data_IF_050275130594
#
_entry.id   IF_050275130594
#
_cell.length_a   1.000
_cell.length_b   1.000
_cell.length_c   1.000
_cell.angle_alpha   90.00
_cell.angle_beta   90.00
_cell.angle_gamma   90.00
#
_symmetry.space_group_name_H-M   'P 1'
#
loop_
_entity.id
_entity.type
_entity.pdbx_description
1 polymer ?
#
# COMPACT_ATOMS: atom_id res chain seq x y z
N UNK A 1 -10.97 27.89 -20.70
CA UNK A 1 -10.29 26.39 -19.81
C UNK A 1 -10.52 25.33 -20.36
N UNK A 2 -9.95 24.39 -20.58
CA UNK A 2 -9.79 23.33 -21.93
C UNK A 2 -10.45 21.76 -20.96
N UNK A 3 -11.32 21.19 -21.25
CA UNK A 3 -11.75 20.21 -20.29
C UNK A 3 -10.89 18.84 -20.14
N UNK A 4 -9.82 19.06 -21.40
CA UNK A 4 -8.94 17.90 -21.43
C UNK A 4 -7.90 18.40 -19.98
N UNK A 5 -7.86 18.97 -20.04
CA UNK A 5 -6.74 18.86 -19.19
C UNK A 5 -6.99 18.12 -17.13
N UNK A 6 -8.07 17.90 -17.43
CA UNK A 6 -8.30 17.18 -15.93
C UNK A 6 -8.70 15.55 -15.83
N UNK A 7 -9.04 15.27 -17.22
CA UNK A 7 -9.08 13.93 -17.62
C UNK A 7 -7.44 13.24 -17.19
N UNK A 8 -6.52 13.98 -17.50
CA UNK A 8 -5.23 13.71 -17.28
C UNK A 8 -4.48 12.80 -16.01
N UNK A 9 -4.95 13.75 -14.92
CA UNK A 9 -4.73 13.64 -13.57
C UNK A 9 -5.29 12.11 -12.97
N UNK A 10 -6.38 11.52 -13.64
CA UNK A 10 -6.77 10.04 -13.29
C UNK A 10 -6.06 8.96 -13.78
N UNK A 11 -4.85 8.94 -14.63
CA UNK A 11 -3.90 8.04 -15.53
C UNK A 11 -2.52 7.73 -14.93
N UNK A 12 -2.23 8.58 -13.79
CA UNK A 12 -1.01 8.81 -13.52
C UNK A 12 -0.38 7.15 -12.46
N UNK A 13 -0.63 6.29 -12.92
CA UNK A 13 -0.10 5.02 -12.37
C UNK A 13 0.68 4.50 -13.30
N UNK A 14 2.14 5.18 -13.61
CA UNK A 14 3.63 4.57 -14.37
C UNK A 14 3.37 4.01 -15.66
N UNK A 15 2.72 3.68 -16.60
CA UNK A 15 1.94 3.09 -17.76
C UNK A 15 2.41 4.30 -19.10
N UNK A 16 1.79 5.24 -19.00
CA UNK A 16 1.58 6.68 -20.00
C UNK A 16 2.02 8.05 -18.94
N UNK A 17 2.76 7.79 -17.53
CA UNK A 17 3.43 8.93 -17.29
C UNK A 17 4.89 9.67 -18.24
N UNK A 18 5.12 8.45 -18.65
CA UNK A 18 6.14 8.86 -19.81
C UNK A 18 5.56 8.94 -21.41
N UNK A 19 4.89 8.18 -21.72
CA UNK A 19 4.20 8.73 -22.50
C UNK A 19 3.15 9.78 -22.80
N UNK A 20 2.38 10.52 -21.71
CA UNK A 20 1.82 11.26 -21.75
C UNK A 20 2.99 12.80 -21.67
N UNK A 21 4.14 12.64 -20.95
CA UNK A 21 4.80 13.55 -20.48
C UNK A 21 5.36 13.53 -21.99
N UNK A 22 5.42 12.82 -23.09
CA UNK A 22 5.93 12.85 -24.65
C UNK A 22 4.53 13.14 -25.99
N UNK A 23 3.64 12.94 -25.12
CA UNK A 23 2.29 13.20 -26.04
C UNK A 23 2.27 14.64 -25.51
N UNK A 24 2.49 15.57 -24.43
CA UNK A 24 2.72 17.26 -24.15
C UNK A 24 3.57 17.74 -24.36
N UNK A 25 4.78 17.06 -25.09
CA UNK A 25 5.92 17.34 -25.69
C UNK A 25 6.80 18.12 -24.19
N UNK A 26 6.49 16.95 -23.08
CA UNK A 26 7.54 17.33 -21.60
C UNK A 26 8.81 16.83 -21.61
N UNK A 27 10.13 17.24 -22.19
CA UNK A 27 11.43 16.47 -21.97
C UNK A 27 11.73 16.44 -20.22
N UNK A 28 12.39 15.38 -20.21
CA UNK A 28 12.97 14.62 -18.98
C UNK A 28 13.94 16.04 -18.71
N UNK A 29 13.60 16.67 -17.53
CA UNK A 29 14.58 18.24 -16.82
C UNK A 29 14.47 19.27 -17.03
N UNK A 30 12.83 19.44 -18.05
CA UNK A 30 12.43 21.23 -18.29
C UNK A 30 11.92 21.50 -17.12
N UNK A 31 11.53 20.79 -16.48
CA UNK A 31 11.25 21.28 -15.31
C UNK A 31 11.46 22.42 -14.76
N UNK A 32 11.12 23.96 -14.70
CA UNK A 32 11.72 24.56 -13.87
C UNK A 32 12.45 24.35 -12.39
N UNK A 33 13.39 24.83 -12.22
CA UNK A 33 13.65 24.87 -10.50
C UNK A 33 12.39 25.49 -9.38
N UNK A 34 11.96 26.42 -9.84
CA UNK A 34 11.00 26.54 -9.12
C UNK A 34 9.50 25.62 -8.78
N UNK A 35 9.29 25.31 -9.74
CA UNK A 35 8.12 24.20 -9.76
C UNK A 35 8.49 23.20 -8.87
N UNK A 36 9.58 22.49 -8.78
CA UNK A 36 10.85 21.67 -8.21
C UNK A 36 10.56 22.05 -6.70
N UNK A 37 11.07 22.97 -6.22
CA UNK A 37 11.04 23.64 -4.95
C UNK A 37 9.85 23.87 -4.46
N UNK A 38 8.47 24.24 -5.08
CA UNK A 38 7.26 23.88 -4.88
C UNK A 38 6.73 23.04 -4.51
N UNK A 39 7.01 21.66 -5.39
CA UNK A 39 6.68 20.47 -5.52
C UNK A 39 7.20 19.89 -3.75
N UNK A 40 8.34 20.07 -4.04
CA UNK A 40 8.69 19.69 -2.65
C UNK A 40 8.25 19.95 -0.89
N UNK A 41 8.62 21.84 -1.29
CA UNK A 41 7.93 22.24 -0.67
C UNK A 41 6.30 21.63 -0.08
N UNK A 42 5.48 21.64 -0.60
CA UNK A 42 4.22 20.93 -1.04
C UNK A 42 4.25 19.84 0.11
N UNK A 43 5.50 18.55 -0.36
CA UNK A 43 4.91 17.22 0.56
C UNK A 43 5.90 17.38 1.96
N UNK A 44 7.24 18.84 2.23
CA UNK A 44 7.64 19.27 3.71
C UNK A 44 6.04 19.46 4.57
N UNK A 45 5.06 20.16 4.01
CA UNK A 45 4.05 21.34 4.84
C UNK A 45 2.90 19.97 4.66
N UNK A 46 3.01 18.68 3.81
CA UNK A 46 2.42 17.52 3.90
C UNK A 46 2.37 16.33 5.37
N UNK A 47 4.00 16.66 5.48
CA UNK A 47 4.68 15.83 6.24
C UNK A 47 4.98 16.50 7.73
N UNK A 48 4.75 17.64 7.77
CA UNK A 48 4.85 18.58 8.64
C UNK A 48 3.96 18.24 9.69
N UNK A 49 2.47 18.28 9.73
CA UNK A 49 1.33 18.32 10.66
C UNK A 49 1.31 16.98 11.16
N UNK A 50 2.02 15.67 10.61
CA UNK A 50 2.24 14.12 11.47
C UNK A 50 2.78 14.35 12.53
N UNK A 51 4.08 15.12 13.02
CA UNK A 51 4.66 15.23 14.04
C UNK A 51 3.69 15.69 15.57
N UNK A 52 2.72 16.94 15.21
CA UNK A 52 1.84 17.49 15.74
C UNK A 52 0.65 17.03 15.61
N UNK A 53 -0.06 16.00 15.20
CA UNK A 53 -0.80 15.46 15.47
C UNK A 53 -0.59 14.10 16.26
N UNK A 54 0.73 13.70 16.35
CA UNK A 54 1.38 12.47 17.23
C UNK A 54 1.35 13.23 18.41
N UNK A 55 1.38 14.12 18.50
CA UNK A 55 1.59 15.13 20.16
C UNK A 55 0.49 14.99 20.48
N UNK A 56 -0.73 15.27 20.15
CA UNK A 56 -1.98 15.57 20.64
C UNK A 56 -2.33 13.94 20.64
N UNK A 57 -1.94 13.38 20.21
CA UNK A 57 -3.11 12.31 19.98
C UNK A 57 -2.27 11.05 20.72
N UNK A 58 -1.32 10.59 20.96
CA UNK A 58 -0.28 10.01 21.70
C UNK A 58 -0.30 9.88 23.27
N UNK A 59 -0.65 8.82 24.13
CA UNK A 59 -0.05 9.01 25.60
C UNK A 59 1.15 9.11 25.73
N UNK A 60 2.01 9.74 26.42
CA UNK A 60 3.35 10.33 26.80
C UNK A 60 3.46 9.69 28.24
N UNK A 61 2.50 8.98 29.41
CA UNK A 61 2.60 8.34 30.18
C UNK A 61 3.58 7.08 30.00
N UNK A 62 3.52 6.53 29.13
CA UNK A 62 4.38 5.21 28.73
C UNK A 62 5.21 5.65 27.50
N UNK A 63 6.47 6.17 27.91
CA UNK A 63 7.26 6.17 26.68
C UNK A 63 7.62 5.06 25.76
N UNK A 64 8.18 3.84 26.46
CA UNK A 64 8.28 2.42 26.31
C UNK A 64 7.63 1.90 25.43
N UNK A 65 6.03 1.59 26.06
CA UNK A 65 4.85 1.47 25.08
C UNK A 65 4.54 2.27 23.91
N UNK A 66 5.07 3.02 23.40
CA UNK A 66 4.63 3.82 22.43
C UNK A 66 5.56 3.43 21.67
N UNK A 67 7.26 3.72 21.61
CA UNK A 67 8.04 2.95 21.00
C UNK A 67 8.14 1.86 20.51
N UNK A 68 7.97 0.83 21.75
CA UNK A 68 7.51 -0.54 21.05
C UNK A 68 6.26 -0.89 20.31
N UNK A 69 5.57 -0.24 20.24
CA UNK A 69 4.50 -0.10 19.11
C UNK A 69 4.70 0.31 18.31
N UNK A 70 5.22 0.78 17.68
CA UNK A 70 5.67 1.76 16.86
C UNK A 70 6.79 0.95 16.24
N UNK A 71 7.79 0.18 17.30
CA UNK A 71 8.80 -0.76 16.36
C UNK A 71 8.21 -2.17 16.08
N UNK A 72 6.99 -2.76 16.60
CA UNK A 72 6.15 -3.79 16.09
C UNK A 72 5.55 -3.41 14.88
N UNK A 73 4.98 -1.89 14.48
CA UNK A 73 4.63 -1.68 13.27
C UNK A 73 5.35 -1.64 12.21
N UNK A 74 6.59 -0.84 12.38
CA UNK A 74 7.69 -1.28 11.70
C UNK A 74 7.98 -2.63 11.22
N UNK A 75 8.17 -3.59 11.89
CA UNK A 75 8.42 -4.25 11.55
C UNK A 75 7.81 -5.62 11.03
N UNK A 76 6.36 -5.51 11.43
CA UNK A 76 5.43 -5.56 10.59
C UNK A 76 5.51 -5.67 8.83
N UNK A 77 5.37 -4.27 8.69
CA UNK A 77 5.32 -3.48 7.22
C UNK A 77 6.57 -4.12 6.42
N UNK A 78 8.05 -4.38 7.17
CA UNK A 78 8.92 -4.62 6.70
C UNK A 78 8.79 -6.23 6.17
N UNK A 79 8.37 -7.16 6.93
CA UNK A 79 7.84 -8.17 7.03
C UNK A 79 7.09 -8.50 6.13
N UNK A 80 6.02 -8.01 5.82
CA UNK A 80 4.41 -7.93 4.52
C UNK A 80 5.63 -7.14 3.30
N UNK A 81 5.93 -6.54 3.28
CA UNK A 81 6.62 -5.90 2.27
C UNK A 81 7.81 -6.76 1.26
N UNK A 82 8.40 -7.70 2.28
CA UNK A 82 9.21 -8.95 1.70
C UNK A 82 8.72 -10.05 1.60
N UNK A 83 8.22 -10.46 2.25
CA UNK A 83 7.04 -11.56 1.43
C UNK A 83 5.83 -11.43 0.17
N UNK A 84 5.68 -9.79 0.43
CA UNK A 84 4.76 -9.48 -0.94
C UNK A 84 5.84 -9.61 -2.00
N UNK A 85 7.10 -9.27 -2.19
CA UNK A 85 8.05 -8.97 -2.99
C UNK A 85 9.13 -10.72 -3.18
N UNK A 86 8.98 -10.91 -2.50
CA UNK A 86 9.68 -13.33 -2.54
C UNK A 86 7.94 -13.67 -3.43
N UNK A 87 7.50 -13.81 -3.05
CA UNK A 87 6.01 -14.26 -3.12
C UNK A 87 5.61 -13.62 -5.21
N UNK A 88 5.82 -12.42 -5.25
CA UNK A 88 5.63 -11.96 -6.43
C UNK A 88 7.02 -12.36 -7.41
N UNK A 89 8.40 -12.56 -6.94
CA UNK A 89 9.28 -13.10 -7.72
C UNK A 89 8.85 -14.75 -8.34
N UNK A 90 8.44 -15.81 -7.41
CA UNK A 90 8.52 -16.82 -7.37
C UNK A 90 7.02 -17.27 -8.34
N UNK A 91 6.02 -16.31 -7.87
CA UNK A 91 4.96 -16.78 -8.95
C UNK A 91 4.31 -15.98 -10.49
N UNK A 92 4.97 -14.78 -10.24
CA UNK A 92 5.06 -14.05 -11.17
C UNK A 92 3.48 -13.95 -12.20
N UNK A 93 3.07 -14.58 -11.73
CA UNK A 93 1.61 -14.49 -12.24
C UNK A 93 1.29 -13.47 -13.31
N UNK A 94 0.76 -12.96 -14.68
CA UNK A 94 0.66 -12.30 -15.68
C UNK A 94 -0.58 -11.55 -15.46
N UNK A 95 -0.73 -10.19 -15.28
CA UNK A 95 -1.67 -9.08 -14.95
C UNK A 95 -3.01 -9.19 -16.34
N UNK A 96 -4.00 -8.77 -16.08
CA UNK A 96 -5.51 -8.97 -16.51
C UNK A 96 -4.86 -7.44 -18.08
N UNK A 97 -4.11 -6.90 -17.62
CA UNK A 97 -3.97 -5.92 -18.41
C UNK A 97 -2.91 -6.05 -19.45
N UNK A 98 -2.05 -7.18 -19.02
CA UNK A 98 -1.36 -7.37 -20.13
C UNK A 98 -1.59 -8.34 -20.93
N UNK A 99 -2.46 -9.39 -20.38
CA UNK A 99 -3.13 -10.93 -21.50
C UNK A 99 -4.09 -10.64 -21.88
N UNK A 100 -4.83 -8.63 -22.35
CA UNK A 100 -5.81 -8.48 -23.09
C UNK A 100 -4.83 -7.87 -24.45
N UNK A 101 -3.54 -7.74 -24.28
CA UNK A 101 -2.47 -7.19 -25.26
C UNK A 101 -1.77 -8.79 -26.10
N UNK A 102 -1.98 -9.81 -25.69
CA UNK A 102 -1.38 -10.76 -25.85
C UNK A 102 -2.66 -11.58 -27.27
N UNK A 103 -2.23 -11.88 -28.32
CA UNK A 103 -3.00 -12.58 -29.46
C UNK A 103 -4.17 -13.76 -29.36
N UNK A 104 -3.17 -14.55 -27.87
CA UNK A 104 -4.02 -15.50 -27.12
C UNK A 104 -4.13 -15.50 -25.34
N UNK A 105 -4.76 -14.13 -24.94
CA UNK A 105 -4.77 -14.10 -23.86
C UNK A 105 -5.03 -15.34 -22.92
N UNK A 106 -5.88 -16.41 -23.49
CA UNK A 106 -6.67 -17.25 -22.58
C UNK A 106 -5.33 -18.47 -22.22
N UNK A 107 -4.06 -18.84 -23.06
CA UNK A 107 -3.14 -19.40 -23.07
C UNK A 107 -2.30 -18.81 -21.49
N UNK A 108 -2.26 -18.05 -21.52
CA UNK A 108 -1.49 -17.29 -19.88
C UNK A 108 -2.25 -16.77 -19.59
N UNK A 109 -3.64 -16.87 -18.65
CA UNK A 109 -4.11 -17.21 -17.82
C UNK A 109 -3.54 -18.83 -16.84
N UNK A 110 -3.45 -17.66 -15.47
CA UNK A 110 -2.76 -18.77 -14.47
C UNK A 110 -4.15 -18.48 -13.02
N UNK A 111 -3.98 -19.40 -12.12
CA UNK A 111 -4.76 -19.46 -11.39
C UNK A 111 -3.71 -19.15 -10.06
N UNK A 112 -3.85 -18.25 -8.74
CA UNK A 112 -3.17 -17.89 -8.07
C UNK A 112 -2.01 -18.37 -7.35
N UNK A 113 -3.15 -19.95 -7.31
CA UNK A 113 -1.61 -21.15 -6.49
C UNK A 113 -0.74 -21.68 -7.67
N UNK A 114 -0.80 -21.51 -9.07
CA UNK A 114 0.16 -22.03 -10.12
C UNK A 114 0.76 -21.58 -10.41
N UNK A 115 2.08 -21.48 -9.14
CA UNK A 115 3.08 -20.75 -9.32
C UNK A 115 4.40 -21.37 -10.26
N UNK A 116 3.79 -20.67 -11.24
CA UNK A 116 4.26 -20.88 -12.89
C UNK A 116 4.86 -19.17 -13.39
N UNK A 117 6.29 -19.00 -13.45
CA UNK A 117 6.46 -17.62 -13.72
C UNK A 117 6.54 -17.52 -15.09
N UNK A 118 5.82 -15.93 -15.35
CA UNK A 118 5.69 -15.90 -16.75
C UNK A 118 6.91 -15.46 -18.02
N UNK A 119 6.80 -15.54 -19.01
CA UNK A 119 8.12 -15.05 -19.97
C UNK A 119 8.43 -14.08 -19.80
N UNK A 120 7.16 -12.83 -19.42
CA UNK A 120 7.20 -11.23 -19.20
C UNK A 120 8.42 -10.72 -18.87
N UNK A 121 9.18 -11.53 -18.29
CA UNK A 121 10.67 -10.87 -17.46
C UNK A 121 10.48 -10.37 -16.04
N UNK A 122 11.01 -9.69 -15.58
CA UNK A 122 11.38 -9.36 -13.89
C UNK A 122 10.46 -7.99 -14.15
N UNK A 123 9.83 -7.64 -15.20
CA UNK A 123 9.58 -6.01 -15.35
C UNK A 123 7.97 -5.90 -14.29
N UNK A 124 7.67 -5.87 -12.92
CA UNK A 124 6.84 -5.96 -12.03
C UNK A 124 5.18 -5.14 -12.77
N UNK A 125 5.44 -4.75 -13.94
CA UNK A 125 4.59 -4.51 -14.70
C UNK A 125 3.30 -5.56 -15.36
N UNK A 126 4.32 -6.42 -15.39
CA UNK A 126 3.49 -7.25 -15.63
C UNK A 126 2.85 -8.38 -15.44
N UNK A 127 3.68 -8.37 -13.46
CA UNK A 127 3.07 -9.28 -12.49
C UNK A 127 2.03 -8.98 -11.89
N UNK A 128 0.72 -9.29 -11.42
CA UNK A 128 -0.48 -9.40 -10.89
C UNK A 128 -0.32 -9.42 -9.51
N UNK A 129 0.00 -11.26 -9.41
CA UNK A 129 -0.02 -11.98 -7.63
C UNK A 129 1.40 -11.56 -6.90
N UNK A 130 1.19 -11.70 -5.63
CA UNK A 130 0.23 -10.84 -5.02
C UNK A 130 0.27 -9.20 -5.30
N UNK A 131 -0.86 -8.90 -4.68
CA UNK A 131 -0.76 -7.24 -5.05
C UNK A 131 0.01 -6.15 -4.49
N UNK A 132 1.46 -5.84 -4.20
CA UNK A 132 1.49 -4.92 -3.44
C UNK A 132 1.30 -3.56 -2.94
N UNK A 133 0.14 -2.93 -3.98
CA UNK A 133 -0.33 -1.83 -3.37
C UNK A 133 -1.65 -2.41 -2.22
N UNK A 134 -1.93 -3.74 -2.47
CA UNK A 134 -2.51 -4.28 -1.50
C UNK A 134 -1.96 -4.39 0.25
N UNK A 135 -0.82 -4.49 -0.30
CA UNK A 135 0.63 -4.92 0.95
C UNK A 135 0.26 -3.33 1.70
N UNK A 136 0.81 -2.63 1.04
CA UNK A 136 0.75 -1.09 1.44
C UNK A 136 -0.85 -0.73 2.08
N UNK A 137 -1.84 -0.65 1.21
CA UNK A 137 -3.21 -0.87 1.83
C UNK A 137 -3.48 -1.30 3.27
N UNK A 138 -3.37 -2.17 3.69
CA UNK A 138 -3.91 -3.55 4.32
C UNK A 138 -2.48 -2.93 5.69
N UNK A 139 -1.78 -2.15 5.31
CA UNK A 139 -0.78 -1.73 6.65
C UNK A 139 -1.98 -0.72 7.30
N UNK A 140 -2.95 -0.70 6.87
CA UNK A 140 -4.02 0.50 7.83
C UNK A 140 -4.08 -0.34 9.11
N UNK A 141 -3.98 -1.82 8.89
CA UNK A 141 -4.39 -2.58 10.22
C UNK A 141 -3.53 -2.27 11.26
N UNK A 142 -2.55 -1.59 10.99
CA UNK A 142 -1.77 -0.73 12.27
C UNK A 142 -2.54 0.02 13.21
N UNK A 143 -3.57 0.78 12.48
CA UNK A 143 -4.50 2.03 13.33
C UNK A 143 -5.31 1.34 14.50
N UNK A 144 -5.55 -0.18 14.58
CA UNK A 144 -6.04 -0.96 15.90
C UNK A 144 -5.04 -0.86 17.35
N UNK A 145 -3.43 -0.95 16.27
CA UNK A 145 -2.45 -1.01 16.99
C UNK A 145 -1.91 -0.02 17.95
N UNK A 146 -2.22 0.76 16.94
CA UNK A 146 -1.83 2.54 17.16
C UNK A 146 -2.77 3.17 18.29
N UNK A 147 -4.01 2.47 18.19
CA UNK A 147 -5.19 2.83 19.41
C UNK A 147 -5.02 2.76 21.09
N UNK A 148 -4.00 1.82 21.05
CA UNK A 148 -3.21 1.13 22.14
C UNK A 148 -2.55 2.25 23.18
N UNK A 149 -1.69 3.06 22.38
CA UNK A 149 -0.92 3.93 22.56
C UNK A 149 -1.43 5.82 22.19
N UNK A 150 -3.05 5.55 22.35
CA UNK A 150 -3.86 6.61 22.45
C UNK A 150 -4.16 7.15 23.92
N UNK A 151 -4.39 8.92 24.49
CA UNK A 151 -5.06 9.54 25.12
C UNK A 151 -6.42 8.81 24.97
N UNK A 152 -6.85 8.55 26.19
CA UNK A 152 -8.34 8.30 26.51
C UNK A 152 -8.42 6.83 25.65
N UNK A 153 -7.76 5.90 25.64
CA UNK A 153 -7.96 4.27 25.39
C UNK A 153 -8.88 3.95 25.69
N UNK A 154 -9.21 3.40 24.57
CA UNK A 154 -10.57 2.65 24.74
C UNK A 154 -11.10 1.28 23.78
N UNK A 155 -12.22 0.13 23.75
CA UNK A 155 -12.01 -0.59 23.46
C UNK A 155 -12.99 0.05 21.94
N UNK A 156 -13.69 0.93 22.18
CA UNK A 156 -14.72 1.56 21.02
C UNK A 156 -13.86 2.20 20.16
N UNK A 157 -12.51 2.96 20.69
CA UNK A 157 -11.79 3.63 19.70
C UNK A 157 -11.10 2.45 18.91
N UNK A 158 -10.40 1.31 19.80
CA UNK A 158 -10.05 0.42 18.90
C UNK A 158 -10.85 -0.62 17.19
N UNK A 159 -12.10 -0.75 18.26
CA UNK A 159 -12.88 -0.87 16.83
C UNK A 159 -13.35 0.48 16.00
N UNK A 160 -13.17 1.46 16.35
CA UNK A 160 -13.36 2.58 15.48
C UNK A 160 -12.36 2.23 14.24
N UNK A 161 -11.06 2.26 15.20
CA UNK A 161 -9.85 2.44 14.06
C UNK A 161 -9.59 1.18 13.15
N UNK A 162 -10.11 0.01 13.54
CA UNK A 162 -10.33 -1.60 12.54
C UNK A 162 -11.19 -1.02 11.76
N UNK A 163 -12.71 -0.89 11.95
CA UNK A 163 -13.49 -0.56 10.86
C UNK A 163 -13.45 0.85 9.86
N UNK A 164 -12.45 1.96 9.83
CA UNK A 164 -11.69 2.60 8.93
C UNK A 164 -10.81 1.90 8.07
N UNK A 165 -9.72 1.53 9.01
CA UNK A 165 -8.96 0.17 8.19
C UNK A 165 -9.61 -0.57 7.41
N UNK A 166 -10.24 -1.03 7.65
CA UNK A 166 -11.45 -2.39 6.64
C UNK A 166 -12.01 -1.87 5.45
N UNK A 167 -12.44 -0.37 6.05
CA UNK A 167 -13.33 0.33 4.72
C UNK A 167 -12.36 1.08 3.39
N UNK A 168 -10.93 1.70 4.46
CA UNK A 168 -9.97 2.36 3.34
C UNK A 168 -9.56 0.79 2.47
N UNK A 169 -9.19 -0.43 2.90
CA UNK A 169 -8.68 -1.53 2.05
C UNK A 169 -9.74 -1.76 1.64
N UNK A 170 -11.12 -2.26 1.30
CA UNK A 170 -12.03 -2.33 0.65
C UNK A 170 -12.33 -1.35 -0.68
N UNK A 171 -12.54 -0.26 -0.26
CA UNK A 171 -12.56 1.59 -1.05
C UNK A 171 -11.41 0.67 -2.04
N UNK A 172 -9.83 0.54 -1.77
CA UNK A 172 -8.55 0.93 -2.22
C UNK A 172 -8.58 -0.20 -3.36
N UNK A 173 -9.08 -1.35 -2.43
CA UNK A 173 -9.14 -2.53 -3.22
C UNK A 173 -10.19 -3.08 -4.40
N UNK A 174 -11.39 -2.51 -4.29
CA UNK A 174 -11.77 -2.36 -5.57
C UNK A 174 -11.25 -0.77 -6.74
N UNK A 175 -10.58 -0.12 -6.40
CA UNK A 175 -9.87 0.60 -7.54
C UNK A 175 -8.89 -0.01 -7.76
N UNK A 176 -8.39 -0.89 -7.19
CA UNK A 176 -7.85 -2.26 -7.44
C UNK A 176 -8.13 -2.80 -9.16
N UNK A 177 -9.38 -2.94 -8.88
CA UNK A 177 -10.01 -4.28 -9.96
C UNK A 177 -10.53 -2.95 -11.01
N UNK A 178 -11.20 -1.85 -10.19
CA UNK A 178 -11.34 -1.48 -11.25
C UNK A 178 -10.68 -0.85 -12.06
N UNK A 179 -9.50 -0.46 -12.00
CA UNK A 179 -8.18 0.08 -13.05
C UNK A 179 -7.59 -1.53 -13.45
N UNK A 180 -8.38 -2.44 -13.94
CA UNK A 180 -7.61 -3.63 -14.30
C UNK A 180 -6.40 -4.31 -14.01
N UNK A 181 -5.66 -3.40 -12.78
CA UNK A 181 -4.92 -3.79 -12.30
C UNK A 181 -4.49 -5.27 -11.91
N UNK A 182 -5.61 -5.57 -11.27
CA UNK A 182 -5.26 -6.99 -10.12
C UNK A 182 -6.92 -8.15 -10.21
N UNK A 183 -6.68 -9.53 -10.19
CA UNK A 183 -7.84 -10.30 -9.90
C UNK A 183 -8.43 -9.78 -8.80
N UNK A 184 -9.57 -10.23 -8.35
CA UNK A 184 -10.04 -9.84 -7.02
C UNK A 184 -9.28 -10.69 -5.77
N UNK A 185 -8.88 -12.22 -6.43
CA UNK A 185 -7.88 -13.31 -5.97
C UNK A 185 -6.31 -12.09 -5.08
N UNK A 186 -5.87 -11.88 -6.50
CA UNK A 186 -4.47 -10.96 -5.92
C UNK A 186 -4.87 -9.75 -4.94
N UNK A 187 -5.92 -9.38 -4.15
CA UNK A 187 -6.54 -8.46 -3.94
C UNK A 187 -6.72 -9.06 -2.55
N UNK A 188 -7.50 -10.02 -2.63
CA UNK A 188 -7.91 -10.73 -1.56
C UNK A 188 -6.72 -11.10 -0.36
N UNK A 189 -5.86 -12.42 -1.03
CA UNK A 189 -4.29 -12.82 -0.71
C UNK A 189 -3.38 -11.67 -0.61
N UNK A 190 -3.58 -10.34 -0.74
CA UNK A 190 -2.39 -9.26 -0.60
C UNK A 190 -3.05 -8.82 0.83
N UNK A 191 -4.33 -8.53 0.73
CA UNK A 191 -4.91 -8.04 2.17
C UNK A 191 -4.71 -9.03 3.48
N UNK A 192 -4.80 -10.66 2.97
CA UNK A 192 -5.02 -11.60 4.05
C UNK A 192 -3.91 -11.99 4.48
N UNK A 193 -2.49 -11.91 3.34
CA UNK A 193 -1.51 -12.28 4.20
C UNK A 193 -0.80 -11.38 4.59
N UNK A 194 -0.62 -10.04 4.74
CA UNK A 194 -0.46 -8.91 5.82
C UNK A 194 -1.52 -8.58 6.61
N UNK A 195 -2.86 -8.43 7.00
CA UNK A 195 -3.80 -9.03 7.97
C UNK A 195 -2.77 -9.96 8.85
N UNK A 196 -2.76 -11.29 8.35
CA UNK A 196 -2.28 -12.34 9.36
C UNK A 196 -0.84 -11.68 9.91
N UNK A 197 -0.01 -11.11 9.21
CA UNK A 197 1.67 -10.81 9.83
C UNK A 197 1.16 -9.41 10.54
N UNK A 198 0.33 -8.62 10.54
CA UNK A 198 0.13 -7.76 11.51
C UNK A 198 -0.42 -8.27 12.69
N UNK A 199 -1.62 -9.28 12.44
CA UNK A 199 -1.93 -10.09 13.80
C UNK A 199 -0.91 -10.71 14.30
N UNK A 200 -0.07 -11.32 14.22
CA UNK A 200 0.57 -11.93 14.92
C UNK A 200 1.65 -11.22 15.41
N UNK A 201 2.13 -10.29 14.79
CA UNK A 201 2.93 -9.35 15.20
C UNK A 201 2.73 -8.45 16.44
N UNK A 202 1.29 -8.34 15.81
CA UNK A 202 0.46 -7.10 17.39
C UNK A 202 0.41 -8.80 18.54
N UNK A 203 0.22 -9.53 18.00
CA UNK A 203 -0.33 -10.68 19.34
C UNK A 203 0.94 -10.92 20.26
N UNK A 204 2.15 -11.05 19.58
CA UNK A 204 3.19 -11.76 20.01
C UNK A 204 3.67 -10.29 20.89
N UNK A 205 3.63 -8.81 20.10
CA UNK A 205 3.94 -7.96 21.13
C UNK A 205 2.64 -7.67 22.58
N UNK A 206 1.90 -7.61 22.35
CA UNK A 206 1.16 -7.46 23.39
C UNK A 206 1.15 -8.39 24.84
N UNK A 207 1.48 -9.83 24.06
CA UNK A 207 2.04 -10.99 25.13
C UNK A 207 3.49 -10.43 25.49
N UNK A 208 4.55 -9.95 24.83
CA UNK A 208 5.35 -9.25 25.38
C UNK A 208 5.40 -8.44 26.44
N UNK A 209 4.91 -7.10 26.09
CA UNK A 209 4.11 -5.90 27.16
C UNK A 209 3.92 -6.93 28.54
N UNK A 210 2.99 -7.76 28.62
CA UNK A 210 2.26 -8.13 29.52
C UNK A 210 3.49 -9.07 30.46
N UNK A 211 4.28 -9.75 29.69
CA UNK A 211 5.44 -10.37 31.08
C UNK A 211 6.05 -9.33 31.48
N UNK A 212 6.32 -8.37 30.93
CA UNK A 212 7.78 -7.45 31.93
C UNK A 212 6.74 -6.60 33.19
N UNK A 213 5.36 -6.45 33.56
CA UNK A 213 4.57 -6.23 34.61
C UNK A 213 4.27 -7.37 35.68
#
# INVERSE_FOLDING_TARGET
MDNKKVMAVYYSNNYNGSKVRELFGYTAGDASPLLSVVSWGFWVVLYAWVPFVCYRVFDDVSPDKLIMTGAAILVAGIVADNTNLWLKQVASRPRYKYRITLDDPMSEFRNWWQMIPNLAGSNDSYKSWPSGNMTIASMMFSLPMLSDVLKKRSEKKNIVCFVIAACFVVLYGYNRIHMTNHFLSDICFGTLITYIIYLVVSTAFLQAVNREK
#
